data_IF_885982306542
#
_entry.id   IF_885982306542
#
_cell.length_a   1.000
_cell.length_b   1.000
_cell.length_c   1.000
_cell.angle_alpha   90.00
_cell.angle_beta   90.00
_cell.angle_gamma   90.00
#
_symmetry.space_group_name_H-M   'P 1'
#
loop_
_entity.id
_entity.type
_entity.pdbx_description
1 polymer ?
#
# COMPACT_ATOMS: atom_id res chain seq x y z
N UNK A 1 -31.60 7.58 -6.74
CA UNK A 1 -30.64 8.33 -7.66
C UNK A 1 -29.45 7.10 -7.03
N UNK A 2 -28.92 6.12 -7.72
CA UNK A 2 -27.11 5.55 -7.92
C UNK A 2 -26.22 6.44 -7.89
N UNK A 3 -25.46 7.26 -6.92
CA UNK A 3 -24.53 8.04 -6.87
C UNK A 3 -23.28 6.88 -6.64
N UNK A 4 -23.48 5.79 -7.51
CA UNK A 4 -22.08 5.16 -7.77
C UNK A 4 -21.01 6.14 -7.94
N UNK A 5 -20.10 6.82 -7.28
CA UNK A 5 -19.18 7.33 -7.43
C UNK A 5 -18.03 6.23 -8.01
N UNK A 6 -17.01 6.67 -9.41
CA UNK A 6 -16.35 5.80 -9.80
C UNK A 6 -15.07 5.43 -9.21
N UNK A 7 -14.83 4.27 -8.90
CA UNK A 7 -13.48 4.19 -7.99
C UNK A 7 -12.10 4.56 -8.45
N UNK A 8 -11.76 5.16 -7.90
CA UNK A 8 -10.14 6.04 -7.81
C UNK A 8 -8.89 4.90 -7.34
N UNK A 9 -8.21 5.20 -8.99
CA UNK A 9 -6.97 4.68 -8.66
C UNK A 9 -5.66 5.48 -7.94
N UNK A 10 -5.33 4.92 -6.90
CA UNK A 10 -4.09 5.25 -6.65
C UNK A 10 -2.74 4.72 -6.93
N UNK A 11 -1.74 5.94 -6.89
CA UNK A 11 -0.40 5.14 -6.93
C UNK A 11 0.71 5.71 -6.97
N UNK A 12 1.62 5.20 -6.32
CA UNK A 12 3.02 5.35 -5.36
C UNK A 12 4.37 4.99 -5.36
N UNK A 13 5.21 5.72 -5.52
CA UNK A 13 6.67 4.75 -5.11
C UNK A 13 6.88 4.82 -4.10
N UNK A 14 7.55 3.26 -4.04
CA UNK A 14 8.35 3.26 -2.37
C UNK A 14 9.73 2.95 -2.92
N UNK A 15 10.89 2.48 -1.74
CA UNK A 15 11.98 2.13 -2.05
C UNK A 15 12.73 1.36 -1.14
N UNK A 16 13.34 -0.11 -1.35
CA UNK A 16 13.94 -1.02 -0.73
C UNK A 16 15.17 -0.38 0.00
N UNK A 17 15.61 -1.07 0.45
CA UNK A 17 16.93 -1.00 1.08
C UNK A 17 18.08 -1.73 0.18
N UNK A 18 19.14 -0.90 -0.47
CA UNK A 18 19.80 -1.85 -1.11
C UNK A 18 21.11 -2.99 -0.14
N UNK A 19 21.47 -1.65 0.96
CA UNK A 19 22.32 -3.13 1.62
C UNK A 19 21.50 -3.86 2.55
N UNK A 20 20.58 -4.04 2.48
CA UNK A 20 19.86 -5.66 2.72
C UNK A 20 19.86 -6.57 2.04
N UNK A 21 21.14 -7.54 2.08
CA UNK A 21 21.41 -9.08 1.69
C UNK A 21 19.97 -9.55 1.44
N UNK A 22 19.58 -10.21 0.08
CA UNK A 22 18.75 -10.25 0.21
C UNK A 22 16.80 -9.90 -0.18
N UNK A 23 17.00 -8.39 -0.04
CA UNK A 23 15.81 -8.16 0.31
C UNK A 23 14.88 -8.04 -0.37
N UNK A 24 14.66 -7.94 -1.94
CA UNK A 24 13.77 -8.40 -2.41
C UNK A 24 13.12 -9.69 -2.27
N UNK A 25 13.55 -10.81 -2.25
CA UNK A 25 13.30 -11.97 -1.71
C UNK A 25 12.56 -12.20 -0.62
N UNK A 26 12.83 -11.26 0.65
CA UNK A 26 12.00 -11.29 1.50
C UNK A 26 11.42 -10.35 2.04
N UNK A 27 11.20 -9.07 0.98
CA UNK A 27 9.90 -8.74 0.55
C UNK A 27 9.09 -9.34 0.31
N UNK A 28 9.53 -9.85 -1.01
CA UNK A 28 8.04 -11.16 -1.59
C UNK A 28 7.43 -11.91 -0.58
N UNK A 29 8.55 -12.78 -0.43
CA UNK A 29 8.27 -13.93 1.46
C UNK A 29 6.88 -12.98 2.10
N UNK A 30 7.46 -11.70 2.73
CA UNK A 30 6.44 -11.30 3.98
C UNK A 30 4.59 -10.80 3.18
N UNK A 31 4.77 -10.31 1.48
CA UNK A 31 3.29 -10.21 0.88
C UNK A 31 3.06 -11.72 0.54
N UNK A 32 3.78 -12.47 0.14
CA UNK A 32 2.77 -13.88 0.03
C UNK A 32 2.57 -14.54 1.26
N UNK A 33 3.02 -13.98 2.47
CA UNK A 33 2.11 -14.50 4.11
C UNK A 33 1.68 -13.02 4.89
N UNK A 34 1.35 -12.49 3.98
CA UNK A 34 0.21 -11.04 4.24
C UNK A 34 -0.92 -11.23 5.14
N UNK A 35 -0.57 -10.33 6.23
CA UNK A 35 -1.34 -11.16 7.57
C UNK A 35 -3.25 -11.22 7.26
N UNK A 36 -4.00 -12.43 8.03
CA UNK A 36 -5.34 -11.74 7.41
C UNK A 36 -6.11 -10.66 7.64
N UNK A 37 -5.52 -10.37 9.17
CA UNK A 37 -6.62 -8.93 9.47
C UNK A 37 -5.59 -8.01 8.85
N UNK A 38 -4.40 -7.68 7.90
CA UNK A 38 -3.98 -6.53 7.31
C UNK A 38 -5.03 -6.41 6.30
N UNK A 39 -5.32 -7.73 4.98
CA UNK A 39 -5.36 -7.76 4.17
C UNK A 39 -7.46 -7.52 4.31
N UNK A 40 -7.93 -7.64 5.67
CA UNK A 40 -9.15 -7.64 6.10
C UNK A 40 -9.03 -5.84 6.08
N UNK A 41 -8.43 -5.26 7.23
CA UNK A 41 -8.62 -3.80 7.10
C UNK A 41 -8.50 -3.12 6.09
N UNK A 42 -7.67 -3.47 4.89
CA UNK A 42 -7.46 -2.62 3.45
C UNK A 42 -8.64 -2.75 2.91
N UNK A 43 -9.29 -4.06 2.40
CA UNK A 43 -10.69 -4.33 2.14
C UNK A 43 -11.93 -3.50 2.91
N UNK A 44 -11.91 -3.59 4.22
CA UNK A 44 -12.67 -2.59 5.11
C UNK A 44 -12.79 -1.13 4.33
N UNK A 45 -11.75 -0.32 4.40
CA UNK A 45 -11.31 0.29 3.77
C UNK A 45 -11.39 0.97 2.53
N UNK A 46 -12.21 -0.07 1.46
CA UNK A 46 -12.70 -0.06 0.37
C UNK A 46 -11.25 -0.28 -0.54
N UNK A 47 -10.10 -0.51 -0.88
CA UNK A 47 -9.17 -1.29 -1.43
C UNK A 47 -9.19 -2.29 -1.86
N UNK A 48 -8.61 -2.39 -3.12
CA UNK A 48 -9.00 -3.85 -3.98
C UNK A 48 -8.18 -3.37 -5.07
N UNK A 49 -7.71 -4.36 -5.73
CA UNK A 49 -7.06 -4.76 -7.04
C UNK A 49 -5.23 -3.63 -6.57
N UNK A 50 -5.00 -4.17 -5.86
CA UNK A 50 -4.07 -3.76 -5.28
C UNK A 50 -2.85 -4.30 -5.28
N UNK A 51 -1.65 -3.91 -6.45
CA UNK A 51 -0.51 -4.76 -6.79
C UNK A 51 0.73 -3.84 -6.42
N UNK A 52 1.64 -4.43 -6.44
CA UNK A 52 3.32 -3.42 -5.87
C UNK A 52 4.06 -4.26 -7.36
N UNK A 53 4.76 -3.37 -8.18
CA UNK A 53 5.51 -3.56 -9.13
C UNK A 53 6.85 -3.70 -8.74
N UNK A 54 8.44 -4.37 -8.98
CA UNK A 54 9.67 -3.97 -8.19
C UNK A 54 10.21 -3.11 -10.00
N UNK A 55 10.83 -2.55 -9.89
CA UNK A 55 12.08 -2.22 -10.84
C UNK A 55 13.53 -2.87 -10.47
N UNK A 56 14.04 -4.10 -10.46
CA UNK A 56 15.24 -4.18 -9.96
C UNK A 56 16.34 -3.42 -10.32
N UNK A 57 16.40 -3.15 -11.34
CA UNK A 57 17.49 -1.90 -11.52
C UNK A 57 17.87 -0.82 -10.55
N UNK A 58 16.77 -0.38 -9.80
CA UNK A 58 16.97 1.16 -9.13
C UNK A 58 16.05 0.41 -7.55
N UNK A 59 15.48 -0.96 -7.46
CA UNK A 59 14.65 -1.27 -6.28
C UNK A 59 13.97 -0.72 -6.02
N UNK A 60 13.24 0.29 -6.79
CA UNK A 60 12.04 1.29 -6.93
C UNK A 60 10.82 0.12 -7.02
N UNK A 61 9.63 0.50 -5.78
CA UNK A 61 8.53 0.01 -5.94
C UNK A 61 7.47 1.06 -5.86
N UNK A 62 6.36 0.16 -6.87
CA UNK A 62 5.46 0.77 -7.66
C UNK A 62 4.16 -0.09 -7.19
N UNK A 63 3.12 0.82 -5.67
CA UNK A 63 2.26 0.36 -5.72
C UNK A 63 1.08 0.99 -6.24
N UNK A 64 0.03 0.12 -7.29
CA UNK A 64 -0.72 0.71 -8.00
C UNK A 64 -2.31 -0.02 -7.23
N UNK A 65 -2.95 1.04 -6.71
CA UNK A 65 -4.28 0.17 -5.65
C UNK A 65 -5.66 0.96 -6.36
N UNK A 66 -6.92 0.39 -6.17
CA UNK A 66 -7.99 0.59 -6.70
C UNK A 66 -9.14 0.91 -5.11
N UNK A 67 -9.47 2.25 -5.19
CA UNK A 67 -10.47 2.53 -3.97
C UNK A 67 -12.15 2.64 -4.51
N UNK A 68 -13.25 1.58 -4.08
CA UNK A 68 -14.18 1.65 -4.04
C UNK A 68 -14.40 3.11 -3.21
N UNK A 69 -15.22 4.82 -3.59
CA UNK A 69 -15.93 5.23 -2.52
C UNK A 69 -16.81 4.44 -1.87
N UNK A 70 -16.91 4.10 -0.36
CA UNK A 70 -18.24 3.91 0.17
C UNK A 70 -18.66 4.88 0.71
N UNK A 71 -19.19 4.18 2.19
CA UNK A 71 -20.14 5.12 2.81
C UNK A 71 -19.69 6.26 3.78
N UNK A 72 -19.98 6.85 4.35
CA UNK A 72 -19.18 8.03 5.26
C UNK A 72 -18.39 7.30 6.37
N UNK A 73 -18.66 6.30 6.91
CA UNK A 73 -18.06 4.95 7.39
C UNK A 73 -16.86 4.11 6.65
N UNK A 74 -16.96 4.07 5.90
CA UNK A 74 -15.88 3.32 4.86
C UNK A 74 -14.75 4.84 4.34
N UNK A 75 -15.43 5.98 4.33
CA UNK A 75 -14.66 6.57 4.01
C UNK A 75 -13.51 7.44 5.32
N UNK A 76 -13.92 7.03 6.49
CA UNK A 76 -13.45 7.45 7.83
C UNK A 76 -12.50 6.22 7.73
N UNK A 77 -12.82 4.87 7.85
CA UNK A 77 -11.87 3.63 7.77
C UNK A 77 -11.39 3.88 6.97
N UNK A 78 -10.55 4.36 5.52
CA UNK A 78 -9.90 4.97 4.86
C UNK A 78 -8.71 6.02 5.68
N UNK A 79 -9.38 7.06 5.86
CA UNK A 79 -8.72 7.76 6.88
C UNK A 79 -8.11 7.82 7.80
N UNK A 80 -8.89 6.72 9.03
CA UNK A 80 -7.77 6.13 9.74
C UNK A 80 -6.91 4.94 9.38
N UNK A 81 -6.85 4.66 8.35
CA UNK A 81 -5.84 3.37 8.08
C UNK A 81 -4.51 3.17 8.76
N UNK A 82 -3.82 4.47 8.59
CA UNK A 82 -2.70 4.19 9.08
C UNK A 82 -3.14 4.40 11.04
N UNK A 83 -3.60 4.63 11.75
CA UNK A 83 -3.82 4.83 12.98
C UNK A 83 -4.58 3.50 13.58
N UNK A 84 -4.63 2.19 12.64
CA UNK A 84 -4.87 0.89 12.98
C UNK A 84 -3.60 0.54 13.47
N UNK A 85 -3.80 -0.71 14.59
CA UNK A 85 -2.76 -1.30 14.94
C UNK A 85 -1.95 -2.34 14.11
N UNK A 86 -2.74 -2.99 13.54
CA UNK A 86 -2.25 -3.84 12.73
C UNK A 86 -1.36 -3.22 11.77
N UNK A 87 -1.90 -2.05 11.03
CA UNK A 87 -0.89 -1.13 9.89
C UNK A 87 0.81 -0.75 10.62
N UNK A 88 0.45 -0.09 12.15
CA UNK A 88 1.62 0.09 12.42
C UNK A 88 2.61 -1.04 12.49
N UNK A 89 1.99 -2.04 13.29
CA UNK A 89 2.61 -3.42 13.19
C UNK A 89 3.30 -4.09 12.14
N UNK A 90 2.68 -3.66 11.29
CA UNK A 90 3.00 -4.44 9.43
C UNK A 90 4.21 -3.33 9.23
N UNK A 91 4.39 -1.93 9.36
CA UNK A 91 4.95 -0.93 9.44
C UNK A 91 6.63 -1.33 9.84
N UNK A 92 6.41 -1.26 11.08
CA UNK A 92 7.31 -1.96 12.25
C UNK A 92 8.13 -3.55 11.44
N UNK A 93 7.29 -4.25 11.10
CA UNK A 93 7.28 -5.46 11.01
C UNK A 93 8.31 -5.32 9.14
N UNK A 94 7.73 -4.49 8.14
CA UNK A 94 8.52 -3.89 6.97
C UNK A 94 9.54 -3.11 7.30
N UNK A 95 9.15 -2.11 7.92
CA UNK A 95 11.11 -1.05 7.88
C UNK A 95 12.15 -1.74 8.03
N UNK A 96 12.71 -3.05 8.62
CA UNK A 96 13.83 -3.06 8.07
C UNK A 96 14.50 -3.16 6.76
N UNK A 97 13.32 -3.61 5.64
CA UNK A 97 13.54 -3.39 4.37
C UNK A 97 13.51 -2.27 3.09
N UNK A 98 13.06 -1.36 3.99
CA UNK A 98 12.66 -0.30 3.13
C UNK A 98 13.13 1.15 3.54
N UNK A 99 13.01 1.90 2.93
CA UNK A 99 13.01 3.64 2.64
C UNK A 99 11.99 3.80 3.84
N UNK A 100 11.93 4.41 5.21
CA UNK A 100 10.56 4.71 5.61
C UNK A 100 10.84 5.90 6.73
N UNK A 101 9.89 6.83 6.98
CA UNK A 101 9.87 7.97 7.85
C UNK A 101 9.72 7.39 9.41
N UNK A 102 10.10 8.91 10.42
CA UNK A 102 10.05 8.50 11.48
C UNK A 102 8.65 7.45 12.16
N UNK A 103 8.73 6.51 12.63
CA UNK A 103 7.45 5.69 12.74
C UNK A 103 6.83 5.17 11.84
N UNK A 104 8.15 4.46 10.94
CA UNK A 104 8.46 3.15 10.61
C UNK A 104 7.20 2.89 8.80
N UNK A 105 6.43 3.92 8.91
CA UNK A 105 5.48 4.34 7.52
C UNK A 105 6.93 3.77 6.35
N UNK A 106 6.83 3.59 5.36
CA UNK A 106 7.09 3.47 4.11
C UNK A 106 7.30 4.40 3.81
N UNK A 107 8.69 5.50 3.14
CA UNK A 107 8.20 6.46 2.27
C UNK A 107 7.45 6.45 1.02
N UNK A 108 6.31 7.41 0.73
CA UNK A 108 5.84 7.16 -0.35
C UNK A 108 5.89 8.41 -1.23
N UNK A 109 5.96 7.99 -2.49
CA UNK A 109 6.07 9.48 -3.41
C UNK A 109 5.11 9.16 -4.34
N UNK A 110 3.91 9.99 -3.77
CA UNK A 110 2.67 10.14 -5.02
C UNK A 110 2.92 10.21 -6.57
N UNK A 111 2.26 9.06 -7.29
CA UNK A 111 2.30 9.15 -8.64
C UNK A 111 1.18 9.92 -9.37
N UNK A 112 1.47 10.98 -9.96
CA UNK A 112 0.09 11.51 -10.95
C UNK A 112 -0.51 10.15 -11.86
N UNK A 113 -1.62 10.19 -12.06
CA UNK A 113 -2.16 9.29 -13.16
C UNK A 113 -1.92 10.60 -14.21
N UNK A 114 -1.48 9.55 -15.20
CA UNK A 114 -1.76 10.36 -16.50
C UNK A 114 -2.28 9.77 -17.89
N UNK A 115 -3.00 8.65 -17.82
CA UNK A 115 -4.08 7.87 -18.51
C UNK A 115 -4.60 6.65 -18.12
N UNK A 116 -5.18 6.43 -18.35
CA UNK A 116 -6.28 5.77 -17.88
C UNK A 116 -6.93 5.26 -19.41
N UNK A 117 -7.26 3.68 -19.76
CA UNK A 117 -8.03 3.14 -20.52
C UNK A 117 -8.73 2.12 -19.85
N UNK A 118 -9.94 2.13 -19.81
CA UNK A 118 -10.98 0.64 -18.71
C UNK A 118 -11.34 -0.23 -19.36
#
# INVERSE_FOLDING_TARGET
MNTATEPTTLAFKMQLRAEVPGVVAEYRKRHDDIWPELAQALREAGIFDYGIFLDEATLSLFAVLKRRPGDAAADARFAALDTLPVMRRWWDHMAPLMRVEPGNKPLQWPLPAMFHLP
#
